data_IF_874171531613
#
_entry.id   IF_874171531613
#
_cell.length_a   1.000
_cell.length_b   1.000
_cell.length_c   1.000
_cell.angle_alpha   90.00
_cell.angle_beta   90.00
_cell.angle_gamma   90.00
#
_symmetry.space_group_name_H-M   'P 1'
#
loop_
_entity.id
_entity.type
_entity.pdbx_description
1 polymer ?
#
# COMPACT_ATOMS: atom_id res chain seq x y z
N UNK A 1 -0.72 -38.87 30.84
CA UNK A 1 -1.09 -37.69 29.99
C UNK A 1 -0.55 -36.14 30.55
N UNK A 2 0.47 -36.44 29.52
CA UNK A 2 1.80 -35.14 29.75
C UNK A 2 1.05 -33.91 29.16
N UNK A 3 1.02 -32.88 30.58
CA UNK A 3 0.88 -31.52 30.14
C UNK A 3 1.93 -30.82 29.22
N UNK A 4 1.26 -30.56 27.55
CA UNK A 4 1.82 -29.43 27.02
C UNK A 4 2.93 -28.46 27.63
N UNK A 5 4.12 -28.64 27.47
CA UNK A 5 4.66 -26.73 28.04
C UNK A 5 4.90 -26.49 27.39
N UNK A 6 3.98 -24.78 27.61
CA UNK A 6 3.90 -23.29 27.25
C UNK A 6 5.36 -23.37 27.14
N UNK A 7 4.69 -22.71 25.38
CA UNK A 7 6.20 -22.51 24.97
C UNK A 7 6.29 -20.83 25.34
N UNK A 8 6.80 -20.67 26.32
CA UNK A 8 7.67 -18.86 26.56
C UNK A 8 6.98 -18.26 25.97
N UNK A 9 6.52 -17.18 26.40
CA UNK A 9 5.81 -15.87 25.44
C UNK A 9 7.26 -15.08 25.10
N UNK A 10 6.57 -15.41 23.54
CA UNK A 10 8.09 -14.47 22.59
C UNK A 10 8.10 -12.71 23.32
N UNK A 11 8.82 -12.42 24.22
CA UNK A 11 8.87 -10.87 24.41
C UNK A 11 8.99 -10.08 23.51
N UNK A 12 7.76 -9.73 22.29
CA UNK A 12 7.50 -8.52 21.47
C UNK A 12 7.32 -7.40 22.69
N UNK A 13 7.91 -6.36 21.84
CA UNK A 13 7.90 -5.02 22.65
C UNK A 13 7.73 -3.85 20.86
N UNK A 14 7.42 -3.02 21.47
CA UNK A 14 7.57 -1.75 20.15
C UNK A 14 8.65 -1.46 19.43
N UNK A 15 9.67 -1.67 20.49
CA UNK A 15 11.11 -1.78 19.61
C UNK A 15 12.45 -2.77 19.09
N UNK A 16 11.29 -4.09 18.77
CA UNK A 16 11.43 -5.60 18.30
C UNK A 16 10.64 -5.61 17.15
N UNK A 17 9.44 -4.83 16.72
CA UNK A 17 8.72 -5.25 15.73
C UNK A 17 8.96 -3.99 14.84
N UNK A 18 8.59 -4.69 13.78
CA UNK A 18 8.34 -3.43 12.35
C UNK A 18 6.77 -3.79 12.14
N UNK A 19 6.16 -2.63 12.19
CA UNK A 19 4.73 -2.56 11.62
C UNK A 19 4.60 -1.99 9.78
N UNK A 20 4.31 -2.95 9.09
CA UNK A 20 3.93 -2.94 7.52
C UNK A 20 2.68 -2.31 7.25
N UNK A 21 2.54 -1.13 6.35
CA UNK A 21 1.15 -0.85 6.25
C UNK A 21 1.19 -0.13 4.72
N UNK A 22 0.05 -1.33 3.93
CA UNK A 22 0.16 -0.88 2.64
C UNK A 22 -2.07 -0.61 2.64
N UNK A 23 -2.09 0.74 2.06
CA UNK A 23 -3.12 0.80 1.91
C UNK A 23 -3.53 2.05 0.66
N UNK A 24 -4.79 2.37 0.48
CA UNK A 24 -5.07 3.50 -0.60
C UNK A 24 -5.21 2.68 -1.73
N UNK A 25 -4.74 0.97 -2.59
CA UNK A 25 -5.45 0.93 -3.55
C UNK A 25 -7.20 0.73 -3.81
N UNK A 26 -7.71 0.64 -2.72
CA UNK A 26 -9.09 0.34 -3.08
C UNK A 26 -9.57 1.32 -3.03
N UNK A 27 -9.35 2.25 -2.01
CA UNK A 27 -9.69 3.89 -1.93
C UNK A 27 -9.65 4.29 -3.31
N UNK A 28 -8.41 4.64 -3.97
CA UNK A 28 -8.34 5.20 -5.41
C UNK A 28 -9.52 3.93 -6.22
N UNK A 29 -8.99 2.89 -6.26
CA UNK A 29 -9.78 1.87 -7.76
C UNK A 29 -11.39 2.02 -7.00
N UNK A 30 -11.94 2.36 -6.23
CA UNK A 30 -13.08 2.25 -6.03
C UNK A 30 -14.20 3.44 -5.97
N UNK A 31 -12.82 4.79 -5.99
CA UNK A 31 -13.43 6.03 -6.21
C UNK A 31 -12.92 6.47 -7.74
N UNK A 32 -12.65 6.14 -8.18
CA UNK A 32 -12.09 6.93 -9.85
C UNK A 32 -13.36 7.46 -10.72
N UNK A 33 -14.38 6.64 -10.13
CA UNK A 33 -15.58 6.88 -11.08
C UNK A 33 -16.49 8.44 -10.57
N UNK A 34 -16.19 8.45 -9.21
CA UNK A 34 -17.30 9.22 -8.16
C UNK A 34 -16.63 10.76 -8.50
N UNK A 35 -17.75 12.06 -9.00
CA UNK A 35 -17.59 13.22 -9.03
C UNK A 35 -16.49 14.43 -7.83
N UNK A 36 -16.24 14.66 -8.01
CA UNK A 36 -15.29 15.72 -7.08
C UNK A 36 -13.93 15.87 -7.33
N UNK A 37 -12.98 16.56 -6.85
CA UNK A 37 -11.81 16.69 -6.21
C UNK A 37 -11.25 15.38 -5.68
N UNK A 38 -10.42 14.36 -6.61
CA UNK A 38 -10.01 13.16 -6.23
C UNK A 38 -8.47 13.34 -5.77
N UNK A 39 -7.55 14.46 -5.76
CA UNK A 39 -6.74 14.43 -5.34
C UNK A 39 -7.31 15.44 -3.61
N UNK A 40 -8.06 16.04 -3.64
CA UNK A 40 -8.34 16.58 -2.08
C UNK A 40 -9.52 15.32 -1.28
N UNK A 41 -9.96 14.47 -2.17
CA UNK A 41 -10.37 13.41 -1.23
C UNK A 41 -9.20 12.83 -0.71
N UNK A 42 -7.91 12.21 -1.49
CA UNK A 42 -6.84 11.49 -1.16
C UNK A 42 -6.05 11.75 0.34
N UNK A 43 -6.20 13.50 0.33
CA UNK A 43 -5.89 14.49 1.49
C UNK A 43 -6.96 14.10 2.43
N UNK A 44 -7.62 14.18 2.55
CA UNK A 44 -8.94 14.00 3.27
C UNK A 44 -8.98 12.24 3.76
N UNK A 45 -8.66 10.93 3.14
CA UNK A 45 -8.18 10.65 3.42
C UNK A 45 -6.99 9.72 4.15
N UNK A 46 -5.92 10.34 4.02
CA UNK A 46 -5.01 10.49 4.23
C UNK A 46 -5.15 11.22 5.78
N UNK A 47 -5.66 12.18 6.09
CA UNK A 47 -5.92 12.64 7.04
C UNK A 47 -6.39 11.68 8.29
N UNK A 48 -7.40 11.49 8.01
CA UNK A 48 -8.59 10.16 8.62
C UNK A 48 -7.50 8.95 8.83
N UNK A 49 -6.27 8.73 7.97
CA UNK A 49 -5.59 7.20 8.17
C UNK A 49 -4.82 7.67 8.76
N UNK A 50 -3.43 8.61 9.21
CA UNK A 50 -2.63 9.28 9.59
C UNK A 50 -3.23 9.35 10.68
N UNK A 51 -4.45 9.80 11.63
CA UNK A 51 -5.09 9.99 13.06
C UNK A 51 -5.64 8.66 13.20
N UNK A 52 -5.63 7.37 12.43
CA UNK A 52 -5.82 6.21 13.26
C UNK A 52 -4.63 5.64 13.43
N UNK A 53 -3.60 5.69 12.35
CA UNK A 53 -1.83 5.39 12.93
C UNK A 53 -1.64 6.16 14.07
N UNK A 54 -1.77 7.16 14.27
CA UNK A 54 -1.83 8.19 15.23
C UNK A 54 -1.95 7.45 16.71
N UNK A 55 -3.67 7.07 16.44
CA UNK A 55 -4.14 6.65 17.98
C UNK A 55 -3.97 5.32 17.87
N UNK A 56 -3.14 4.25 17.19
CA UNK A 56 -2.34 2.69 17.75
C UNK A 56 -0.98 3.42 18.18
N UNK A 57 -0.60 4.41 17.89
CA UNK A 57 0.69 4.60 18.43
C UNK A 57 0.65 5.32 19.74
N UNK A 58 -0.80 6.72 19.93
CA UNK A 58 -1.11 7.40 21.10
C UNK A 58 -1.45 6.39 22.31
N UNK A 59 -2.26 5.27 22.09
CA UNK A 59 -2.37 4.56 23.32
C UNK A 59 -1.11 4.43 24.00
N UNK A 60 0.53 4.76 23.40
CA UNK A 60 1.72 3.98 23.72
C UNK A 60 2.18 5.65 23.56
N UNK A 61 2.24 6.66 23.58
CA UNK A 61 2.05 8.18 23.81
C UNK A 61 1.71 9.28 23.06
N UNK A 62 1.89 10.60 23.08
CA UNK A 62 0.98 11.82 22.62
C UNK A 62 1.84 12.36 21.44
N UNK A 63 1.04 12.68 20.06
CA UNK A 63 0.90 14.31 20.05
C UNK A 63 0.03 14.65 18.58
N UNK A 64 -0.91 15.19 18.20
CA UNK A 64 -1.04 16.02 17.05
C UNK A 64 -0.74 17.00 16.19
N UNK A 65 -0.47 16.76 14.73
CA UNK A 65 -0.07 18.23 13.88
C UNK A 65 -0.49 17.97 12.84
N UNK A 66 -0.88 18.42 12.13
CA UNK A 66 -1.49 18.28 10.49
C UNK A 66 -0.44 18.31 9.85
N UNK A 67 1.02 17.84 10.10
CA UNK A 67 1.90 18.35 8.97
C UNK A 67 3.17 17.35 9.06
N UNK A 68 2.80 16.76 8.07
CA UNK A 68 3.63 15.46 7.22
C UNK A 68 4.67 15.20 7.95
N UNK A 69 5.10 14.71 8.97
CA UNK A 69 6.39 14.52 9.54
C UNK A 69 6.16 12.94 10.77
N UNK A 70 6.80 11.96 9.85
CA UNK A 70 7.47 11.03 10.87
C UNK A 70 8.41 11.05 11.82
N UNK A 71 8.50 12.48 12.24
CA UNK A 71 9.71 12.97 12.95
C UNK A 71 8.80 12.90 14.40
N UNK A 72 7.69 13.12 14.41
CA UNK A 72 7.09 13.28 15.94
C UNK A 72 6.69 12.13 16.13
N UNK A 73 6.62 10.72 15.46
CA UNK A 73 6.06 9.39 15.72
C UNK A 73 7.48 8.70 16.29
N UNK A 74 8.65 8.97 16.26
CA UNK A 74 10.09 8.46 16.28
C UNK A 74 10.01 8.85 17.40
N UNK A 75 10.02 10.33 17.90
CA UNK A 75 10.54 11.02 19.07
C UNK A 75 10.17 11.09 20.59
N UNK A 76 8.53 10.47 19.73
CA UNK A 76 7.27 10.59 21.63
C UNK A 76 7.34 9.22 21.56
N UNK A 77 6.77 8.55 20.76
CA UNK A 77 6.17 7.03 20.99
C UNK A 77 7.04 6.01 21.28
N UNK A 78 8.42 6.02 21.67
CA UNK A 78 9.41 5.45 21.81
C UNK A 78 10.17 3.69 20.77
N UNK A 79 10.79 4.38 19.96
CA UNK A 79 11.15 3.64 18.69
C UNK A 79 10.47 2.54 17.85
N UNK A 80 9.35 2.59 17.34
CA UNK A 80 8.28 2.35 16.39
C UNK A 80 8.85 2.35 15.20
N UNK A 81 8.83 1.00 14.48
CA UNK A 81 9.27 1.54 12.98
C UNK A 81 8.19 0.42 12.42
N UNK A 82 8.30 1.90 11.63
CA UNK A 82 7.07 1.56 10.10
C UNK A 82 7.73 1.44 8.96
N UNK A 83 7.15 0.87 7.84
CA UNK A 83 7.16 0.56 6.58
C UNK A 83 5.79 0.94 5.91
N UNK A 84 5.80 1.86 5.07
CA UNK A 84 4.87 2.10 4.15
C UNK A 84 4.58 1.88 2.81
N UNK A 85 3.82 0.86 2.09
CA UNK A 85 4.15 1.04 1.11
C UNK A 85 3.17 1.76 0.24
N UNK A 86 3.63 2.10 -0.81
CA UNK A 86 2.66 3.04 -2.27
C UNK A 86 1.77 2.23 -2.68
N UNK A 87 0.88 2.88 -3.61
CA UNK A 87 -0.65 2.84 -4.47
C UNK A 87 0.36 2.20 -5.76
N UNK A 88 0.76 0.72 -6.16
CA UNK A 88 1.24 -0.03 -7.07
C UNK A 88 0.65 0.30 -8.71
N UNK A 89 0.96 0.40 -9.72
CA UNK A 89 0.53 1.42 -11.10
C UNK A 89 -0.54 0.14 -11.28
N UNK A 90 -1.92 0.33 -10.33
CA UNK A 90 -3.50 -0.45 -10.69
C UNK A 90 -4.00 0.21 -12.18
N UNK A 91 -3.50 1.51 -12.90
CA UNK A 91 -4.03 1.53 -13.96
C UNK A 91 -3.29 0.34 -15.33
N UNK A 92 -2.95 -0.03 -14.46
CA UNK A 92 -1.94 -1.17 -15.54
C UNK A 92 -2.76 -2.25 -15.24
N UNK A 93 -4.07 -2.80 -14.48
CA UNK A 93 -4.76 -4.27 -13.85
C UNK A 93 -5.57 -3.97 -15.58
N UNK A 94 -5.54 -5.35 -15.61
CA UNK A 94 -6.51 -5.88 -16.72
C UNK A 94 -7.87 -5.22 -16.80
N UNK A 95 -8.66 -5.27 -15.19
CA UNK A 95 -9.54 -4.18 -14.89
C UNK A 95 -9.36 -2.88 -16.00
N UNK A 96 -8.39 -2.03 -15.51
CA UNK A 96 -8.39 -0.70 -16.22
C UNK A 96 -7.76 -0.73 -17.55
N UNK A 97 -7.60 -1.95 -18.25
CA UNK A 97 -6.98 -1.75 -19.68
C UNK A 97 -8.21 -2.23 -20.55
N UNK A 98 -9.34 -3.05 -19.51
CA UNK A 98 -10.94 -3.00 -20.32
C UNK A 98 -11.38 -1.74 -19.79
N UNK A 99 -10.84 -0.78 -19.52
CA UNK A 99 -12.26 0.63 -19.72
C UNK A 99 -11.50 1.84 -20.62
N UNK A 100 -12.20 2.28 -20.75
CA UNK A 100 -11.97 3.55 -21.94
C UNK A 100 -10.81 4.12 -21.41
N UNK A 101 -9.68 4.86 -22.22
CA UNK A 101 -8.47 5.90 -21.88
C UNK A 101 -8.98 6.71 -20.70
N UNK A 102 -10.34 7.52 -20.82
CA UNK A 102 -10.30 8.32 -19.72
C UNK A 102 -10.35 7.88 -18.17
N UNK A 103 -11.27 6.63 -18.04
CA UNK A 103 -10.71 5.81 -16.24
C UNK A 103 -9.39 5.88 -16.37
N UNK A 104 -8.43 5.18 -17.15
CA UNK A 104 -7.20 4.69 -16.98
C UNK A 104 -6.48 5.82 -16.30
N UNK A 105 -6.71 7.05 -17.51
CA UNK A 105 -5.69 8.31 -17.51
C UNK A 105 -5.98 8.69 -15.76
N UNK A 106 -7.43 8.86 -15.43
CA UNK A 106 -7.75 9.50 -14.17
C UNK A 106 -7.21 8.82 -12.71
N UNK A 107 -7.68 7.48 -13.15
CA UNK A 107 -6.83 6.54 -11.91
C UNK A 107 -5.23 6.79 -11.64
N UNK A 108 -4.48 6.65 -13.37
CA UNK A 108 -2.69 7.15 -13.06
C UNK A 108 -2.65 8.67 -12.45
N UNK A 109 -3.42 9.32 -12.13
CA UNK A 109 -3.45 10.29 -11.82
C UNK A 109 -3.80 10.71 -10.97
N UNK A 110 -4.20 10.08 -9.78
CA UNK A 110 -5.00 9.80 -8.51
C UNK A 110 -3.38 8.87 -7.93
N UNK A 111 -3.57 7.87 -8.49
CA UNK A 111 -1.56 7.44 -8.06
C UNK A 111 -0.63 8.73 -7.90
N UNK A 112 -0.60 9.56 -9.27
CA UNK A 112 -0.04 10.21 -9.43
C UNK A 112 -0.16 11.27 -7.97
N UNK A 113 -0.85 11.63 -7.50
CA UNK A 113 -1.43 12.55 -6.27
C UNK A 113 -1.24 12.18 -5.28
N UNK A 114 -1.79 10.70 -4.91
CA UNK A 114 -1.79 10.32 -3.66
C UNK A 114 -0.10 9.69 -3.08
N UNK A 115 0.82 8.52 -4.07
CA UNK A 115 1.46 8.34 -3.74
C UNK A 115 2.97 9.28 -3.19
N UNK A 116 2.93 10.76 -3.63
CA UNK A 116 3.98 11.56 -2.90
C UNK A 116 3.66 12.05 -1.54
N UNK A 117 2.24 12.02 -1.38
CA UNK A 117 1.69 12.08 -0.28
C UNK A 117 1.95 11.10 1.08
N UNK A 118 2.53 10.05 0.94
CA UNK A 118 2.98 9.36 2.05
C UNK A 118 4.32 9.25 2.33
N UNK A 119 4.92 8.61 3.64
CA UNK A 119 5.66 8.67 4.33
C UNK A 119 7.13 8.46 3.83
N UNK A 120 7.83 9.28 4.95
CA UNK A 120 9.72 8.71 4.52
C UNK A 120 10.61 7.28 4.06
N UNK A 121 9.34 6.65 5.76
CA UNK A 121 10.22 5.07 5.47
C UNK A 121 9.11 4.21 4.35
N UNK A 122 9.68 4.48 3.00
CA UNK A 122 8.39 3.83 2.03
C UNK A 122 9.04 2.60 1.25
N UNK A 123 8.54 1.23 0.85
CA UNK A 123 8.89 0.60 -0.11
C UNK A 123 8.05 1.30 -0.92
N UNK A 124 8.40 1.63 -2.19
CA UNK A 124 7.63 1.94 -3.50
C UNK A 124 7.67 0.83 -4.37
N UNK A 125 6.27 0.20 -3.99
CA UNK A 125 5.68 -0.40 -5.16
C UNK A 125 5.33 0.03 -6.26
N UNK A 126 5.04 0.91 -6.94
CA UNK A 126 4.52 1.69 -8.04
C UNK A 126 5.90 1.82 -8.68
N UNK A 127 7.11 2.04 -8.09
CA UNK A 127 8.17 1.51 -8.96
C UNK A 127 8.76 0.27 -9.31
N UNK A 128 9.01 -0.67 -8.50
CA UNK A 128 8.83 -1.69 -8.20
C UNK A 128 8.03 -3.03 -9.12
N UNK A 129 7.00 -2.53 -9.37
CA UNK A 129 5.41 -3.20 -10.08
C UNK A 129 5.94 -2.60 -11.70
N UNK A 130 5.88 -1.13 -11.61
CA UNK A 130 6.69 -0.72 -13.43
C UNK A 130 7.10 -1.12 -13.77
N UNK A 131 8.74 -1.49 -13.11
CA UNK A 131 9.68 -2.24 -13.66
C UNK A 131 9.16 -4.03 -14.13
N UNK A 132 8.39 -4.39 -13.31
CA UNK A 132 8.05 -5.62 -13.66
C UNK A 132 7.07 -5.43 -14.94
N UNK A 133 6.40 -4.38 -15.21
CA UNK A 133 5.29 -3.99 -15.99
C UNK A 133 6.07 -3.89 -17.50
N UNK A 134 7.02 -2.89 -17.27
CA UNK A 134 7.91 -2.79 -18.46
C UNK A 134 9.38 -3.45 -18.96
N UNK A 135 9.39 -4.96 -18.32
CA UNK A 135 10.28 -5.99 -18.64
C UNK A 135 9.72 -7.19 -17.92
N UNK A 136 8.46 -7.79 -17.66
CA UNK A 136 7.78 -8.94 -17.55
C UNK A 136 9.08 -9.67 -17.72
N UNK A 137 9.53 -10.62 -18.70
CA UNK A 137 10.19 -11.54 -18.81
C UNK A 137 11.38 -11.38 -18.26
N UNK A 138 11.93 -10.39 -18.16
CA UNK A 138 13.27 -9.97 -16.84
C UNK A 138 12.60 -11.22 -15.37
N UNK A 139 11.61 -10.77 -14.69
CA UNK A 139 11.15 -11.13 -13.91
C UNK A 139 10.06 -12.75 -14.12
N UNK A 140 10.25 -13.13 -14.90
CA UNK A 140 9.70 -14.60 -15.22
C UNK A 140 8.29 -14.68 -15.76
N UNK A 141 7.67 -13.78 -15.94
CA UNK A 141 6.24 -13.33 -16.53
C UNK A 141 6.16 -13.41 -18.10
N UNK A 142 5.22 -14.14 -18.57
CA UNK A 142 4.84 -14.22 -19.80
C UNK A 142 3.72 -13.04 -20.11
N UNK A 143 2.88 -12.39 -19.61
CA UNK A 143 1.40 -11.02 -19.93
C UNK A 143 1.73 -10.80 -18.69
N UNK A 144 1.67 -9.84 -18.66
CA UNK A 144 0.96 -8.40 -17.59
C UNK A 144 -0.27 -7.49 -17.85
N UNK A 145 -1.14 -8.53 -18.94
CA UNK A 145 -2.42 -7.39 -19.15
C UNK A 145 -4.01 -8.26 -19.33
N UNK A 146 -3.25 -9.57 -19.44
CA UNK A 146 -3.89 -11.18 -19.03
C UNK A 146 -4.22 -11.46 -18.15
N UNK A 147 -4.76 -11.97 -17.70
CA UNK A 147 -5.01 -12.86 -16.13
C UNK A 147 -5.38 -14.07 -16.22
N UNK A 148 -5.17 -14.91 -15.34
CA UNK A 148 -5.62 -16.66 -15.02
C UNK A 148 -4.95 -17.13 -15.71
N UNK A 149 -3.82 -17.43 -17.07
CA UNK A 149 -3.13 -18.07 -17.62
C UNK A 149 -1.80 -18.23 -16.93
N UNK A 150 -1.07 -19.38 -17.72
CA UNK A 150 0.15 -19.94 -17.03
C UNK A 150 1.38 -18.48 -17.83
N UNK A 151 1.62 -18.42 -16.96
CA UNK A 151 3.05 -17.08 -16.86
C UNK A 151 2.38 -15.55 -16.56
N UNK A 152 1.07 -15.23 -16.38
CA UNK A 152 0.53 -14.37 -16.33
C UNK A 152 0.85 -13.65 -15.02
N UNK A 153 1.14 -12.43 -14.66
CA UNK A 153 1.37 -11.58 -13.72
C UNK A 153 0.21 -11.64 -12.48
N UNK A 154 -1.12 -11.84 -13.09
CA UNK A 154 -2.04 -11.65 -12.87
C UNK A 154 -3.21 -12.28 -12.12
N UNK A 155 -3.56 -12.85 -10.81
CA UNK A 155 -4.27 -13.82 -10.91
C UNK A 155 -5.72 -14.00 -11.13
N UNK A 156 -6.33 -12.54 -11.09
CA UNK A 156 -7.45 -12.22 -11.51
C UNK A 156 -7.58 -10.52 -12.27
N UNK A 157 -8.84 -9.57 -12.63
CA UNK A 157 -8.30 -8.61 -12.96
C UNK A 157 -7.83 -7.42 -12.53
N UNK A 158 -7.74 -7.50 -10.99
CA UNK A 158 -7.06 -6.82 -10.31
C UNK A 158 -5.85 -7.11 -8.98
N UNK A 159 -6.32 -8.44 -8.68
CA UNK A 159 -5.22 -8.97 -8.12
C UNK A 159 -3.67 -9.86 -8.70
N UNK A 160 -2.46 -9.69 -8.14
CA UNK A 160 -1.48 -10.75 -8.55
C UNK A 160 -1.88 -11.61 -8.38
N UNK A 161 -1.22 -12.89 -9.39
CA UNK A 161 -1.21 -14.19 -8.89
C UNK A 161 -0.04 -14.38 -7.39
N UNK A 162 -0.45 -15.50 -6.68
CA UNK A 162 0.90 -15.56 -6.03
C UNK A 162 1.40 -16.61 -6.58
N UNK A 163 2.93 -16.02 -6.60
CA UNK A 163 3.69 -16.89 -7.74
C UNK A 163 3.91 -18.21 -7.73
N UNK A 164 3.67 -18.97 -8.75
CA UNK A 164 3.24 -20.77 -8.54
C UNK A 164 5.52 -20.86 -9.39
N UNK A 165 5.74 -21.20 -8.25
CA UNK A 165 7.26 -21.65 -8.59
C UNK A 165 7.51 -23.11 -9.06
#
# INVERSE_FOLDING_TARGET
MGAGASVGSVGWTSSNVLFSEWTGINDIGNSECESGDRDAFSDTFLDSYLALTNKFSKEHYFVFSSTRTLDCMHSEAGGHSFLFVNVPPIDRSPLMLAQPSSPQALEKSMISGFNPKLATSLWDSKAYFTEIFDDPTAYGFVNVTSYNLDGDFWGNYCDPEASRR
#
